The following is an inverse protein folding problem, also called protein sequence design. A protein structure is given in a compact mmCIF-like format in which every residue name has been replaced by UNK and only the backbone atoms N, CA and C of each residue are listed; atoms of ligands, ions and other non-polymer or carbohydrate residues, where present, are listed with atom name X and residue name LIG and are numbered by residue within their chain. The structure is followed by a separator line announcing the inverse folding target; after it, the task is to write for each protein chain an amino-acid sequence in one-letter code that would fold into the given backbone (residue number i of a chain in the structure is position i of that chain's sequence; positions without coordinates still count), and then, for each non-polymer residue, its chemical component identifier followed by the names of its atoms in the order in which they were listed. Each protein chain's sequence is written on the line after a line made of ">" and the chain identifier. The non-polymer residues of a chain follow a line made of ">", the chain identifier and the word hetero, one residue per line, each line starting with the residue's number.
data_IF_818996246368
#
_entry.id   IF_818996246368
#
_cell.length_a   1.000
_cell.length_b   1.000
_cell.length_c   1.000
_cell.angle_alpha   90.00
_cell.angle_beta   90.00
_cell.angle_gamma   90.00
#
_symmetry.space_group_name_H-M   'P 1'
#
loop_
_entity.id
_entity.type
_entity.pdbx_description
1 polymer ?
#
# COMPACT_ATOMS: atom_id res chain seq x y z
N UNK A 1 -17.32 -2.22 -28.09
CA UNK A 1 -16.94 -3.41 -27.02
C UNK A 1 -15.99 -2.36 -26.21
N UNK A 2 -16.17 -3.23 -25.24
CA UNK A 2 -15.24 -2.14 -24.01
C UNK A 2 -13.62 -3.27 -23.77
N UNK A 3 -12.88 -2.96 -23.93
CA UNK A 3 -11.76 -3.67 -23.83
C UNK A 3 -11.42 -4.35 -22.30
N UNK A 4 -11.42 -5.67 -22.36
CA UNK A 4 -11.02 -6.46 -21.13
C UNK A 4 -10.26 -5.47 -20.38
N UNK A 5 -10.59 -5.66 -18.88
CA UNK A 5 -9.37 -4.74 -17.97
C UNK A 5 -7.92 -5.89 -18.05
N UNK A 6 -6.90 -4.92 -17.95
CA UNK A 6 -5.38 -5.71 -17.51
C UNK A 6 -5.50 -7.08 -16.28
N UNK A 7 -5.50 -7.92 -16.26
CA UNK A 7 -5.23 -9.06 -15.45
C UNK A 7 -4.47 -8.30 -14.04
N UNK A 8 -4.73 -8.85 -13.17
CA UNK A 8 -4.51 -8.43 -11.85
C UNK A 8 -2.78 -8.25 -11.56
N UNK A 9 -2.63 -9.82 -11.78
CA UNK A 9 -1.06 -10.19 -11.82
C UNK A 9 -0.19 -9.16 -12.47
N UNK A 10 -0.85 -9.07 -13.76
CA UNK A 10 -0.13 -7.92 -14.90
C UNK A 10 -0.20 -6.56 -14.40
N UNK A 11 -1.06 -5.78 -13.71
CA UNK A 11 -0.90 -4.89 -13.20
C UNK A 11 -0.24 -4.71 -11.73
N UNK A 12 0.59 -5.90 -11.39
CA UNK A 12 1.21 -5.80 -9.80
C UNK A 12 2.57 -5.59 -10.66
N UNK A 13 2.75 -6.71 -11.89
CA UNK A 13 4.04 -6.47 -12.23
C UNK A 13 4.67 -5.54 -13.01
N UNK A 14 3.74 -4.84 -13.62
CA UNK A 14 3.71 -3.18 -14.19
C UNK A 14 3.79 -2.62 -13.82
N UNK A 15 3.30 -2.10 -12.92
CA UNK A 15 3.41 -1.54 -11.43
C UNK A 15 4.92 -1.30 -10.58
N UNK A 16 5.43 -2.81 -10.24
CA UNK A 16 6.48 -2.97 -9.93
C UNK A 16 7.81 -2.44 -10.92
N UNK A 17 8.01 -3.17 -11.96
CA UNK A 17 8.54 -2.49 -13.07
C UNK A 17 8.76 -1.27 -13.35
N UNK A 18 7.53 -0.31 -13.46
CA UNK A 18 7.83 0.80 -13.47
C UNK A 18 8.48 1.58 -12.14
N UNK A 19 8.34 1.17 -10.97
CA UNK A 19 8.87 1.73 -10.00
C UNK A 19 10.21 1.30 -9.44
N UNK A 20 10.69 0.17 -10.02
CA UNK A 20 12.28 -0.32 -10.05
C UNK A 20 12.86 0.32 -11.35
N UNK A 21 12.44 0.89 -12.32
CA UNK A 21 12.44 1.88 -12.95
C UNK A 21 12.88 3.35 -13.15
N UNK A 22 11.71 3.79 -12.37
CA UNK A 22 12.08 5.40 -11.81
C UNK A 22 12.52 5.40 -10.54
N UNK A 23 13.05 4.64 -9.63
CA UNK A 23 14.02 4.63 -8.63
C UNK A 23 16.10 4.57 -9.00
N UNK A 24 15.88 3.47 -10.49
CA UNK A 24 17.35 3.36 -11.15
C UNK A 24 17.96 4.58 -11.28
N UNK A 25 16.77 5.27 -12.32
CA UNK A 25 16.97 6.47 -13.20
C UNK A 25 17.00 7.90 -11.81
N UNK A 26 16.35 7.63 -10.96
CA UNK A 26 16.49 8.82 -9.66
C UNK A 26 17.27 8.52 -8.45
N UNK A 27 18.12 7.94 -8.73
CA UNK A 27 19.16 6.90 -7.79
C UNK A 27 19.76 8.49 -6.86
N UNK A 28 20.63 9.57 -7.67
CA UNK A 28 21.60 10.55 -6.98
C UNK A 28 20.17 11.51 -6.51
N UNK A 29 19.33 11.89 -6.85
CA UNK A 29 18.33 12.54 -6.28
C UNK A 29 17.84 11.93 -5.26
N UNK A 30 17.44 10.71 -4.82
CA UNK A 30 16.94 9.72 -3.76
C UNK A 30 18.09 10.18 -2.77
N UNK A 31 19.42 9.89 -3.49
CA UNK A 31 20.48 10.12 -2.37
C UNK A 31 20.49 11.16 -1.52
N UNK A 32 20.16 12.48 -2.10
CA UNK A 32 20.54 14.08 -2.01
C UNK A 32 19.14 14.15 -1.25
N UNK A 33 18.01 13.38 -1.83
CA UNK A 33 16.41 14.29 -1.44
C UNK A 33 15.71 12.96 -1.42
N UNK A 34 15.89 11.77 -0.30
CA UNK A 34 15.02 10.97 -0.06
C UNK A 34 13.21 11.21 -0.33
N UNK A 35 12.93 12.40 -0.36
CA UNK A 35 11.52 12.72 -0.11
C UNK A 35 10.98 12.44 -1.97
N UNK A 36 12.23 12.18 -2.87
CA UNK A 36 11.79 12.12 -3.89
C UNK A 36 10.92 10.76 -4.13
N UNK A 37 11.46 9.59 -3.38
CA UNK A 37 10.66 8.53 -3.13
C UNK A 37 9.33 8.51 -2.79
N UNK A 38 8.62 9.83 -2.20
CA UNK A 38 7.04 9.63 -1.86
C UNK A 38 6.48 10.03 -2.87
N UNK A 39 7.17 10.59 -4.10
CA UNK A 39 6.23 11.06 -5.24
C UNK A 39 6.12 10.30 -6.07
N UNK A 40 7.56 9.24 -6.23
CA UNK A 40 7.13 7.89 -7.20
C UNK A 40 6.46 7.14 -6.65
N UNK A 41 6.14 6.64 -5.46
CA UNK A 41 4.84 6.24 -4.48
C UNK A 41 4.04 6.71 -5.13
N UNK A 42 3.65 7.80 -4.67
CA UNK A 42 2.31 8.15 -5.18
C UNK A 42 1.98 8.25 -6.52
N UNK A 43 2.91 8.56 -6.76
CA UNK A 43 2.56 8.40 -8.98
C UNK A 43 2.31 7.15 -9.19
N UNK A 44 3.17 6.22 -9.08
CA UNK A 44 3.34 4.68 -9.49
C UNK A 44 2.73 3.53 -8.83
N UNK A 45 2.85 3.66 -7.78
CA UNK A 45 1.68 3.05 -6.78
C UNK A 45 0.55 2.92 -6.13
N UNK A 46 0.38 4.12 -5.68
CA UNK A 46 -1.09 4.62 -5.11
C UNK A 46 -2.37 4.48 -5.77
N UNK A 47 -2.02 4.75 -7.42
CA UNK A 47 -3.30 4.66 -8.00
C UNK A 47 -3.84 2.87 -8.08
N UNK A 48 -2.72 2.26 -7.76
CA UNK A 48 -3.60 0.90 -7.94
C UNK A 48 -4.01 0.37 -6.37
N UNK A 49 -4.04 1.21 -5.60
CA UNK A 49 -4.51 1.06 -4.18
C UNK A 49 -6.32 1.44 -3.94
N UNK A 50 -7.03 0.61 -3.46
CA UNK A 50 -8.50 0.98 -3.34
C UNK A 50 -8.66 1.58 -1.49
N UNK A 51 -8.05 2.70 -1.54
CA UNK A 51 -8.11 3.14 0.23
C UNK A 51 -9.56 3.41 0.57
N UNK A 52 -10.69 3.45 -0.05
CA UNK A 52 -11.80 3.23 0.60
C UNK A 52 -12.19 2.23 0.82
N UNK A 53 -11.97 0.93 -0.21
CA UNK A 53 -12.08 -0.35 0.53
C UNK A 53 -11.58 -0.89 1.68
N UNK A 54 -9.77 -0.56 1.95
CA UNK A 54 -9.24 -0.73 3.02
C UNK A 54 -9.22 -0.02 4.14
N UNK A 55 -9.91 1.21 4.07
CA UNK A 55 -10.41 2.19 5.03
C UNK A 55 -11.57 1.45 6.17
N UNK A 56 -12.80 1.01 4.74
CA UNK A 56 -13.69 0.49 5.34
C UNK A 56 -13.34 -1.03 6.31
N UNK A 57 -12.53 -1.90 5.37
CA UNK A 57 -12.28 -3.19 6.03
C UNK A 57 -11.35 -2.88 7.22
N UNK A 58 -10.24 -1.98 7.53
CA UNK A 58 -9.64 -1.97 8.88
C UNK A 58 -10.58 -1.11 9.82
N UNK A 59 -11.42 0.02 9.47
CA UNK A 59 -12.38 0.50 10.48
C UNK A 59 -13.58 -0.71 10.76
N UNK A 60 -13.98 -1.53 10.16
CA UNK A 60 -14.85 -2.50 10.50
C UNK A 60 -16.18 -2.43 10.37
N UNK A 61 -16.52 -3.00 11.91
CA UNK A 61 -18.18 -1.95 12.57
C UNK A 61 -17.70 -0.88 12.85
N UNK A 62 -16.96 -0.04 12.94
CA UNK A 62 -16.91 1.64 12.95
C UNK A 62 -17.62 2.31 12.38
N UNK A 63 -16.65 1.78 10.68
CA UNK A 63 -17.07 2.47 9.66
C UNK A 63 -18.57 2.18 9.36
N UNK A 64 -19.48 1.36 10.03
CA UNK A 64 -20.81 1.54 9.73
C UNK A 64 -21.35 2.82 10.69
N UNK A 65 -20.92 3.25 11.85
CA UNK A 65 -21.15 4.01 12.75
C UNK A 65 -21.12 5.37 12.28
N UNK A 66 -19.99 5.75 11.45
CA UNK A 66 -19.03 6.55 11.23
C UNK A 66 -19.98 7.52 10.01
N UNK A 67 -19.81 9.18 10.84
CA UNK A 67 -20.12 10.50 9.87
C UNK A 67 -19.73 10.11 8.05
N UNK A 68 -20.36 10.69 7.54
CA UNK A 68 -19.84 10.89 5.96
C UNK A 68 -18.49 11.83 6.23
N UNK A 69 -18.24 12.80 6.95
CA UNK A 69 -17.13 13.78 7.53
C UNK A 69 -15.89 12.55 8.41
N UNK A 70 -16.31 11.77 9.08
CA UNK A 70 -15.40 11.16 9.60
C UNK A 70 -15.08 10.14 8.84
N UNK A 71 -15.58 9.46 7.88
CA UNK A 71 -14.82 8.60 6.82
C UNK A 71 -13.95 8.97 5.83
N UNK A 72 -14.41 10.43 5.20
CA UNK A 72 -13.74 10.86 4.75
C UNK A 72 -12.28 11.33 4.97
N UNK A 73 -12.07 11.77 6.45
CA UNK A 73 -10.88 11.99 7.05
C UNK A 73 -10.26 10.98 7.07
N UNK A 74 -11.02 9.99 7.98
CA UNK A 74 -9.99 8.70 7.60
C UNK A 74 -9.46 8.44 6.96
N UNK A 75 -9.64 8.23 5.67
CA UNK A 75 -9.67 7.89 4.50
C UNK A 75 -8.00 9.02 4.25
N UNK A 76 -8.37 9.89 4.61
CA UNK A 76 -7.37 10.82 4.15
C UNK A 76 -5.81 10.53 4.98
N UNK A 77 -6.63 10.93 5.85
CA UNK A 77 -5.32 10.45 7.07
C UNK A 77 -4.68 9.11 6.80
N UNK A 78 -5.19 8.17 6.64
CA UNK A 78 -4.86 6.63 6.46
C UNK A 78 -4.00 6.97 5.38
N UNK A 79 -4.35 7.27 4.25
CA UNK A 79 -3.61 6.87 3.24
C UNK A 79 -2.23 8.06 2.92
N UNK A 80 -2.22 9.10 3.50
CA UNK A 80 -1.15 9.69 3.85
C UNK A 80 -0.05 8.87 4.80
N UNK A 81 -0.92 8.37 6.08
CA UNK A 81 0.21 7.68 6.86
C UNK A 81 0.90 6.30 6.12
N UNK A 82 0.06 5.98 5.21
CA UNK A 82 0.62 4.86 4.75
C UNK A 82 1.67 5.13 3.39
N UNK A 83 1.22 6.53 2.94
CA UNK A 83 2.09 6.51 2.00
C UNK A 83 3.54 7.10 2.47
N UNK A 84 3.38 7.98 3.47
CA UNK A 84 4.89 8.74 4.19
C UNK A 84 5.62 7.25 4.79
N UNK A 85 5.00 6.66 5.57
CA UNK A 85 5.62 5.73 6.40
C UNK A 85 6.48 4.40 5.38
N UNK A 86 5.76 3.98 4.58
CA UNK A 86 6.29 3.14 3.47
C UNK A 86 7.48 3.79 2.54
N UNK A 87 6.93 4.70 2.16
CA UNK A 87 8.04 6.14 1.41
C UNK A 87 9.27 6.21 2.16
N UNK A 88 9.08 6.52 3.47
CA UNK A 88 10.23 6.49 4.53
C UNK A 88 11.23 5.83 4.54
N UNK A 89 10.43 4.45 4.49
CA UNK A 89 11.27 3.18 4.99
C UNK A 89 11.78 3.07 3.72
N UNK A 90 11.14 2.41 2.68
CA UNK A 90 11.99 2.46 1.35
C UNK A 90 13.39 3.45 0.93
N UNK A 91 13.00 4.32 1.22
CA UNK A 91 14.29 5.40 1.26
C UNK A 91 15.45 5.35 2.26
N UNK A 92 15.38 4.75 3.61
CA UNK A 92 16.24 4.46 4.37
C UNK A 92 16.58 3.04 3.92
N UNK A 93 16.16 1.61 2.93
CA UNK A 93 16.41 1.12 2.74
C UNK A 93 17.67 1.13 1.21
N UNK A 94 17.19 2.13 0.21
CA UNK A 94 17.87 2.82 -0.93
C UNK A 94 19.02 3.25 -0.50
N UNK A 95 19.19 3.47 0.78
CA UNK A 95 20.58 4.38 1.36
C UNK A 95 21.61 3.17 1.12
N UNK A 96 21.57 2.25 1.50
CA UNK A 96 22.46 0.81 1.93
C UNK A 96 22.18 -0.19 0.61
N UNK A 97 21.34 -0.25 0.24
CA UNK A 97 20.39 -1.40 -1.05
C UNK A 97 20.13 -1.12 -2.21
N UNK A 98 20.47 -1.90 -3.32
CA UNK A 98 19.86 -1.15 -4.88
C UNK A 98 18.52 -2.36 -4.47
N UNK A 99 17.24 -2.05 -5.57
CA UNK A 99 16.45 -2.79 -6.15
C UNK A 99 16.66 -3.28 -7.31
N UNK A 100 16.19 -4.16 -7.91
CA UNK A 100 16.28 -5.02 -9.16
C UNK A 100 15.08 -5.58 -9.33
N UNK A 101 14.55 -6.12 -10.83
CA UNK A 101 13.54 -6.47 -11.11
C UNK A 101 13.64 -7.92 -10.66
N UNK A 102 14.55 -8.78 -10.93
CA UNK A 102 14.83 -10.16 -10.59
C UNK A 102 14.30 -10.44 -9.29
N UNK A 103 14.18 -9.42 -8.36
CA UNK A 103 13.96 -9.82 -6.65
C UNK A 103 12.43 -10.12 -6.08
N UNK A 104 11.74 -9.43 -7.63
CA UNK A 104 10.07 -9.16 -7.36
C UNK A 104 9.86 -10.90 -8.04
N UNK A 105 9.49 -11.50 -7.95
CA UNK A 105 8.84 -13.17 -8.55
C UNK A 105 6.87 -13.03 -8.19
N UNK A 106 6.76 -12.79 -9.52
CA UNK A 106 5.02 -12.78 -9.37
C UNK A 106 4.67 -13.87 -9.75
N UNK A 107 3.65 -15.15 -9.13
CA UNK A 107 3.27 -16.42 -9.37
C UNK A 107 2.28 -16.66 -10.54
N UNK A 108 1.90 -17.62 -10.81
CA UNK A 108 0.97 -17.49 -11.89
C UNK A 108 -0.49 -17.30 -11.09
N UNK A 109 -1.15 -16.51 -11.99
CA UNK A 109 -2.76 -16.60 -10.89
C UNK A 109 -3.37 -18.08 -11.05
N UNK A 110 -4.05 -18.44 -9.81
CA UNK A 110 -5.06 -19.33 -9.92
C UNK A 110 -6.32 -19.23 -9.90
N UNK A 111 -6.57 -17.86 -10.27
CA UNK A 111 -8.01 -17.59 -10.02
C UNK A 111 -9.32 -18.21 -11.08
N UNK A 112 -10.23 -18.04 -11.10
CA UNK A 112 -11.31 -18.33 -12.27
C UNK A 112 -11.39 -17.12 -12.47
N UNK A 113 -11.08 -16.80 -14.22
CA UNK A 113 -11.16 -16.06 -15.18
C UNK A 113 -12.73 -15.49 -14.79
N UNK A 114 -13.86 -15.85 -14.47
CA UNK A 114 -15.13 -14.82 -14.01
C UNK A 114 -14.98 -14.19 -12.53
N UNK A 115 -14.17 -14.87 -11.54
CA UNK A 115 -14.15 -14.02 -10.38
C UNK A 115 -13.71 -12.51 -10.37
N UNK A 116 -14.43 -11.72 -9.20
CA UNK A 116 -14.66 -10.41 -9.05
C UNK A 116 -13.10 -9.73 -7.99
N UNK A 117 -13.34 -11.15 -7.49
CA UNK A 117 -11.86 -11.18 -6.27
C UNK A 117 -10.56 -12.21 -6.75
N UNK A 118 -9.44 -11.50 -6.38
CA UNK A 118 -8.22 -12.89 -6.48
C UNK A 118 -7.13 -12.25 -5.48
N UNK A 119 -6.52 -13.24 -5.49
CA UNK A 119 -5.08 -13.27 -4.46
C UNK A 119 -4.36 -13.11 -5.81
N UNK A 120 -3.33 -12.24 -5.66
CA UNK A 120 -2.03 -12.55 -6.48
C UNK A 120 -0.79 -12.73 -5.41
N UNK A 121 -0.09 -13.80 -5.79
CA UNK A 121 0.67 -14.07 -5.06
C UNK A 121 2.46 -13.98 -5.65
N UNK A 122 3.52 -13.64 -4.72
CA UNK A 122 4.14 -12.91 -5.39
C UNK A 122 5.73 -13.25 -3.63
N UNK A 123 7.09 -13.35 -4.44
CA UNK A 123 7.74 -13.45 -3.81
C UNK A 123 8.49 -12.42 -3.66
N UNK A 124 9.69 -11.86 -2.66
CA UNK A 124 10.51 -11.05 -2.86
C UNK A 124 12.08 -12.15 -2.74
N UNK A 125 12.91 -12.20 -3.48
CA UNK A 125 14.01 -12.49 -3.27
C UNK A 125 14.92 -11.55 -2.52
N UNK A 126 15.50 -11.13 -1.45
CA UNK A 126 16.24 -10.46 -1.31
C UNK A 126 17.84 -11.12 -1.67
N UNK A 127 18.97 -10.24 -1.84
CA UNK A 127 20.42 -10.76 -2.14
C UNK A 127 20.67 -11.21 -1.01
N UNK A 128 20.41 -11.50 0.10
CA UNK A 128 21.31 -12.79 1.09
C UNK A 128 20.80 -14.07 0.88
N UNK A 129 19.52 -14.24 -0.06
CA UNK A 129 18.83 -15.48 -0.84
C UNK A 129 17.28 -15.76 0.75
N UNK A 130 17.46 -14.82 1.21
CA UNK A 130 15.99 -15.16 2.21
C UNK A 130 15.25 -14.28 0.56
N UNK A 131 13.40 -15.25 0.95
CA UNK A 131 12.39 -15.24 0.38
C UNK A 131 11.34 -14.93 1.12
N UNK A 132 10.50 -13.81 0.73
CA UNK A 132 9.63 -13.12 1.33
C UNK A 132 8.44 -13.11 0.72
N UNK A 133 7.32 -14.13 1.27
CA UNK A 133 6.33 -14.46 0.33
C UNK A 133 5.16 -13.16 0.93
N UNK A 134 4.82 -12.73 -0.14
CA UNK A 134 3.80 -11.76 -0.64
C UNK A 134 2.29 -11.69 -1.12
N UNK A 135 1.02 -11.64 -0.40
CA UNK A 135 -0.06 -11.80 -1.30
C UNK A 135 -0.63 -10.14 -1.50
N UNK A 136 -1.68 -10.51 -2.32
CA UNK A 136 -2.12 -8.85 -2.83
C UNK A 136 -3.80 -9.47 -3.04
N UNK A 137 -4.47 -8.90 -2.11
CA UNK A 137 -6.10 -9.14 -2.56
C UNK A 137 -6.46 -7.52 -3.27
N UNK A 138 -6.84 -8.24 -4.27
CA UNK A 138 -7.21 -7.45 -5.16
C UNK A 138 -8.95 -7.53 -5.48
N UNK A 139 -9.51 -6.65 -5.63
CA UNK A 139 -10.78 -6.68 -6.58
C UNK A 139 -11.12 -5.84 -8.20
N UNK A 140 -11.84 -6.13 -8.83
CA UNK A 140 -11.81 -6.01 -9.79
C UNK A 140 -12.80 -4.11 -9.79
N UNK A 141 -12.78 -3.01 -10.19
CA UNK A 141 -13.40 -1.80 -10.41
C UNK A 141 -13.48 -1.34 -11.10
N UNK A 142 -14.14 -0.02 -11.61
CA UNK A 142 -14.91 0.37 -12.96
C UNK A 142 -13.69 1.08 -13.47
N UNK A 143 -12.36 1.04 -12.19
CA UNK A 143 -11.61 1.41 -12.95
C UNK A 143 -10.43 0.19 -13.32
N UNK A 144 -10.96 -0.90 -13.24
CA UNK A 144 -9.53 -1.94 -13.25
C UNK A 144 -9.31 -2.67 -11.96
N UNK A 145 -8.84 -3.57 -11.55
CA UNK A 145 -8.29 -3.97 -10.65
C UNK A 145 -7.74 -3.40 -9.94
N UNK A 146 -7.44 -3.48 -8.10
CA UNK A 146 -7.38 -2.35 -7.00
C UNK A 146 -6.91 -2.98 -6.14
N UNK A 147 -5.99 -3.09 -5.58
CA UNK A 147 -5.34 -3.86 -4.11
C UNK A 147 -6.16 -2.99 -3.27
N UNK A 148 -6.78 -4.27 -1.65
CA UNK A 148 -7.23 -3.64 -0.88
C UNK A 148 -6.55 -4.47 0.43
N UNK A 149 -5.40 -5.23 -0.09
CA UNK A 149 -4.98 -5.82 1.65
C UNK A 149 -3.25 -6.36 0.97
N UNK A 150 -2.75 -6.26 1.63
CA UNK A 150 -1.39 -6.81 1.46
C UNK A 150 -1.36 -7.65 2.28
N UNK A 151 -0.45 -9.01 2.15
CA UNK A 151 -0.23 -9.75 3.53
C UNK A 151 1.53 -10.00 3.41
N UNK A 152 2.33 -9.70 4.38
CA UNK A 152 3.92 -10.35 4.45
C UNK A 152 3.84 -11.13 5.44
N UNK A 153 4.32 -12.33 4.74
CA UNK A 153 4.50 -13.90 5.87
C UNK A 153 3.12 -14.30 6.35
N UNK A 154 2.27 -13.73 5.82
CA UNK A 154 0.86 -14.51 6.36
C UNK A 154 0.28 -13.28 7.27
N UNK A 155 0.90 -12.50 7.48
CA UNK A 155 0.37 -10.92 8.38
C UNK A 155 -0.07 -10.10 7.68
N UNK A 156 -1.62 -9.92 7.46
CA UNK A 156 -2.46 -8.70 6.77
C UNK A 156 -2.20 -7.81 7.33
N UNK A 157 -2.02 -6.39 6.65
CA UNK A 157 -2.25 -5.02 6.93
C UNK A 157 -2.83 -5.00 7.71
N UNK A 158 -4.24 -5.00 6.74
CA UNK A 158 -5.73 -4.79 7.48
C UNK A 158 -6.01 -5.14 8.69
N UNK A 159 -6.36 -6.24 8.73
CA UNK A 159 -5.99 -7.06 9.85
C UNK A 159 -5.17 -6.14 11.35
N UNK A 160 -4.09 -6.35 11.26
CA UNK A 160 -3.10 -5.48 11.81
C UNK A 160 -3.39 -3.90 12.26
N UNK A 161 -3.81 -3.25 11.49
CA UNK A 161 -4.17 -1.98 11.68
C UNK A 161 -5.46 -2.01 12.49
N UNK A 162 -6.53 -3.15 11.43
CA UNK A 162 -8.13 -3.37 12.67
C UNK A 162 -7.84 -3.27 14.08
N UNK A 163 -6.82 -4.11 14.41
CA UNK A 163 -6.50 -4.47 16.12
C UNK A 163 -6.17 -3.23 16.67
N UNK A 164 -4.74 -2.74 16.02
CA UNK A 164 -4.87 -1.63 16.72
C UNK A 164 -5.47 -0.46 16.68
N UNK A 165 -6.38 -0.23 15.76
CA UNK A 165 -7.15 1.09 15.54
C UNK A 165 -8.42 0.90 16.45
N UNK A 166 -9.17 -0.70 16.63
CA UNK A 166 -10.09 -0.79 17.11
C UNK A 166 -9.92 -0.83 19.26
N UNK A 167 -8.45 -0.85 19.48
CA UNK A 167 -8.00 0.11 20.25
C UNK A 167 -7.61 0.85 20.62
N UNK A 168 -7.79 1.76 19.65
CA UNK A 168 -7.28 3.26 20.00
C UNK A 168 -9.24 3.79 20.55
N UNK A 169 -9.95 3.14 19.01
CA UNK A 169 -10.94 3.90 19.62
C UNK A 169 -11.58 3.83 20.70
N UNK A 170 -11.72 2.52 21.24
CA UNK A 170 -11.82 1.90 22.45
C UNK A 170 -11.48 3.28 23.34
N UNK A 171 -10.61 3.33 23.36
CA UNK A 171 -9.74 4.58 24.29
C UNK A 171 -10.40 6.28 23.88
N UNK A 172 -10.06 6.52 22.81
CA UNK A 172 -10.56 7.87 22.23
C UNK A 172 -11.22 8.00 21.67
N UNK A 173 -11.98 7.32 20.81
CA UNK A 173 -13.21 7.19 19.93
C UNK A 173 -12.54 7.36 18.75
N UNK A 174 -13.15 7.48 17.38
CA UNK A 174 -13.08 7.85 16.33
C UNK A 174 -12.49 8.65 15.77
N UNK A 175 -12.79 9.93 16.27
CA UNK A 175 -12.21 11.11 16.39
C UNK A 175 -11.24 11.25 16.76
N UNK A 176 -10.71 10.68 18.04
CA UNK A 176 -9.29 10.65 18.65
C UNK A 176 -8.75 9.84 17.83
N UNK A 177 -9.23 8.49 17.40
CA UNK A 177 -7.69 7.83 16.41
C UNK A 177 -7.38 8.88 15.03
N UNK A 178 -8.47 9.56 14.52
CA UNK A 178 -8.39 10.42 13.39
C UNK A 178 -7.54 11.50 13.96
N UNK A 179 -7.56 11.75 14.95
CA UNK A 179 -6.32 13.16 15.41
C UNK A 179 -5.12 12.30 15.74
N UNK A 180 -4.86 11.26 15.85
CA UNK A 180 -3.67 10.63 16.27
C UNK A 180 -3.31 10.27 14.93
N UNK A 181 -3.73 10.13 13.70
CA UNK A 181 -3.09 9.56 12.35
C UNK A 181 -2.80 11.08 11.94
N UNK A 182 -3.51 11.80 12.34
CA UNK A 182 -3.39 13.53 11.43
C UNK A 182 -1.77 13.95 12.18
N UNK A 183 -1.65 13.82 13.58
CA UNK A 183 -0.58 14.02 14.27
C UNK A 183 0.80 13.03 14.21
N UNK A 184 0.94 11.84 13.39
CA UNK A 184 1.75 11.01 13.30
C UNK A 184 2.14 11.17 11.73
N UNK A 185 1.04 11.93 11.13
CA UNK A 185 1.28 12.29 9.42
C UNK A 185 2.02 13.41 10.02
N UNK A 186 2.20 14.50 10.71
CA UNK A 186 2.50 16.04 10.94
C UNK A 186 4.20 15.60 11.17
N UNK A 187 4.70 14.78 12.22
CA UNK A 187 5.27 14.37 12.93
C UNK A 187 6.17 13.44 11.45
N UNK A 188 5.70 12.64 10.41
CA UNK A 188 6.50 11.77 9.04
C UNK A 188 7.13 13.35 8.03
N UNK A 189 5.85 14.16 8.36
CA UNK A 189 6.51 15.25 7.06
C UNK A 189 7.50 16.20 7.54
N UNK A 190 7.90 16.57 9.26
CA UNK A 190 9.00 16.85 9.57
C UNK A 190 10.06 16.11 9.58
N UNK A 191 10.16 15.11 9.77
CA UNK A 191 11.13 14.17 9.44
C UNK A 191 11.79 13.79 8.24
N UNK A 192 10.94 14.36 6.88
CA UNK A 192 11.09 14.41 5.65
C UNK A 192 11.91 15.51 4.96
N UNK A 193 11.36 17.00 5.62
CA UNK A 193 12.44 17.84 5.80
C UNK A 193 13.46 18.25 6.22
#
# INVERSE_FOLDING_TARGET
>A
VQAEPTAPNTVLETASRQMITAINANHERIMTDPSVVNGLVEEILMPHIDFISSSKWVLGKHWRRASKEQKLEFIRQFRSLLLRFYSTALAEYLTTNTVSEDMFVFLPLRADNNSKRVTVHSEIHAPSGSILPVKYNMHLTKKGWKVYDVSIEGVSMVTTYRTSFAAEIKQKGLDGLIASLAERNDRLVKKDS
#
